data_IF_640512316482
#
_entry.id   IF_640512316482
#
_cell.length_a   1.000
_cell.length_b   1.000
_cell.length_c   1.000
_cell.angle_alpha   90.00
_cell.angle_beta   90.00
_cell.angle_gamma   90.00
#
_symmetry.space_group_name_H-M   'P 1'
#
loop_
_entity.id
_entity.type
_entity.pdbx_description
1 polymer ?
#
# COMPACT_ATOMS: atom_id res chain seq x y z
N UNK A 1 5.92 21.89 45.95
CA UNK A 1 5.50 22.21 45.08
C UNK A 1 5.77 22.28 43.61
N UNK A 2 7.21 22.97 43.54
CA UNK A 2 7.49 23.43 42.69
C UNK A 2 8.56 22.12 42.00
N UNK A 3 8.91 21.51 42.33
CA UNK A 3 10.12 20.30 41.79
C UNK A 3 8.65 19.11 40.95
N UNK A 4 7.73 19.02 41.93
CA UNK A 4 6.83 18.23 40.82
C UNK A 4 6.53 18.68 39.70
N UNK A 5 6.15 20.11 39.42
CA UNK A 5 5.53 20.82 38.37
C UNK A 5 6.57 20.79 37.57
N UNK A 6 7.99 20.82 37.54
CA UNK A 6 8.94 20.17 36.91
C UNK A 6 9.18 19.13 36.41
N UNK A 7 9.07 17.94 37.02
CA UNK A 7 8.99 16.82 36.94
C UNK A 7 8.37 16.36 35.95
N UNK A 8 6.85 16.84 36.12
CA UNK A 8 5.35 16.27 35.34
C UNK A 8 6.27 17.26 33.41
N UNK A 9 6.68 18.07 33.49
CA UNK A 9 6.77 18.94 32.51
C UNK A 9 7.82 18.49 31.73
N UNK A 10 8.91 18.17 32.58
CA UNK A 10 9.57 17.23 31.95
C UNK A 10 9.32 15.91 31.27
N UNK A 11 8.44 15.20 31.79
CA UNK A 11 7.88 13.93 31.38
C UNK A 11 6.62 14.19 30.20
N UNK A 12 6.14 15.30 30.53
CA UNK A 12 5.17 15.95 29.75
C UNK A 12 5.67 16.14 27.82
N UNK A 13 7.27 16.86 27.72
CA UNK A 13 7.65 17.73 27.18
C UNK A 13 8.59 15.82 26.10
N UNK A 14 9.31 15.25 27.00
CA UNK A 14 10.31 13.76 26.78
C UNK A 14 8.69 13.19 26.07
N UNK A 15 6.96 12.58 26.64
CA UNK A 15 6.15 12.11 25.87
C UNK A 15 5.79 12.59 24.84
N UNK A 16 5.83 13.82 24.57
CA UNK A 16 5.82 14.89 23.14
C UNK A 16 6.89 14.36 22.22
N UNK A 17 8.05 14.30 22.52
CA UNK A 17 9.42 14.40 21.51
C UNK A 17 9.47 12.97 21.36
N UNK A 18 8.65 11.81 22.07
CA UNK A 18 8.89 10.38 21.41
C UNK A 18 7.60 10.42 20.47
N UNK A 19 6.34 10.80 20.96
CA UNK A 19 5.54 10.73 20.04
C UNK A 19 5.63 11.79 18.61
N UNK A 20 6.30 12.54 18.48
CA UNK A 20 6.91 13.46 17.11
C UNK A 20 7.96 12.63 16.65
N UNK A 21 8.95 12.03 17.38
CA UNK A 21 10.02 10.96 16.21
C UNK A 21 9.58 9.97 16.34
N UNK A 22 8.64 8.88 16.57
CA UNK A 22 7.35 8.04 15.71
C UNK A 22 7.03 8.92 14.38
N UNK A 23 7.49 7.88 13.63
CA UNK A 23 7.34 8.35 12.10
C UNK A 23 5.49 8.49 11.75
N UNK A 24 5.55 9.91 11.36
CA UNK A 24 4.13 10.11 11.15
C UNK A 24 3.48 9.04 10.46
N UNK A 25 2.51 8.35 10.31
CA UNK A 25 2.37 7.09 9.86
C UNK A 25 1.35 7.81 7.73
N UNK A 26 1.52 9.21 8.21
CA UNK A 26 1.15 9.81 7.14
C UNK A 26 1.98 10.97 6.34
N UNK A 27 3.21 11.26 6.90
CA UNK A 27 4.10 12.64 6.65
C UNK A 27 4.40 12.18 5.29
N UNK A 28 3.19 12.92 3.95
CA UNK A 28 3.67 13.10 2.98
C UNK A 28 4.67 13.75 2.40
N UNK A 29 5.53 13.10 2.21
CA UNK A 29 6.75 12.87 1.19
C UNK A 29 6.30 11.71 0.31
N UNK A 30 7.11 12.09 -1.25
CA UNK A 30 6.89 11.15 -1.96
C UNK A 30 7.55 9.87 -1.42
N UNK A 31 6.85 8.19 -1.43
CA UNK A 31 7.50 7.52 -0.65
C UNK A 31 8.44 7.34 -1.52
N UNK A 32 8.96 6.42 -0.88
CA UNK A 32 10.59 5.34 -1.40
C UNK A 32 9.83 4.19 -1.69
N UNK A 33 9.72 4.03 -3.24
CA UNK A 33 9.13 2.51 -3.85
C UNK A 33 10.24 1.51 -3.07
N UNK A 34 8.95 0.77 -2.22
CA UNK A 34 9.44 -0.77 -1.26
C UNK A 34 10.18 -1.28 -2.10
N UNK A 35 11.42 -1.55 -1.09
CA UNK A 35 12.63 -2.83 -1.90
C UNK A 35 11.86 -4.26 -1.71
N UNK A 36 11.76 -4.92 -2.42
CA UNK A 36 11.70 -6.26 -2.41
C UNK A 36 12.64 -6.97 -1.67
N UNK A 37 12.31 -7.84 -0.51
CA UNK A 37 13.10 -8.25 0.52
C UNK A 37 14.16 -9.63 -0.17
N UNK A 38 13.25 -10.16 -1.64
CA UNK A 38 13.74 -11.39 -1.58
C UNK A 38 12.82 -12.50 -1.08
N UNK A 39 13.00 -14.02 -2.24
CA UNK A 39 12.18 -15.01 -2.18
C UNK A 39 12.31 -15.30 -0.73
N UNK A 40 13.46 -15.14 -0.19
CA UNK A 40 13.80 -15.87 1.11
C UNK A 40 13.31 -15.36 2.47
N UNK A 41 12.71 -14.57 2.20
CA UNK A 41 11.86 -13.82 3.23
C UNK A 41 11.07 -14.31 3.83
N UNK A 42 11.22 -13.90 5.65
CA UNK A 42 10.38 -14.24 6.47
C UNK A 42 8.66 -13.86 6.21
N UNK A 43 7.78 -14.50 6.47
CA UNK A 43 6.72 -13.92 5.76
C UNK A 43 6.05 -13.12 6.49
N UNK A 44 6.54 -12.46 7.74
CA UNK A 44 6.49 -10.86 8.73
C UNK A 44 7.05 -9.82 7.44
N UNK A 45 8.56 -10.72 7.06
CA UNK A 45 8.75 -8.95 5.95
C UNK A 45 8.06 -9.46 4.93
N UNK A 46 7.76 -10.15 4.22
CA UNK A 46 6.38 -10.54 3.35
C UNK A 46 5.18 -9.27 3.06
N UNK A 47 4.92 -9.53 4.66
CA UNK A 47 3.77 -8.91 4.83
C UNK A 47 3.81 -7.54 5.29
N UNK A 48 5.14 -7.05 5.73
CA UNK A 48 5.78 -5.59 6.00
C UNK A 48 5.53 -5.05 4.54
N UNK A 49 6.34 -5.80 3.77
CA UNK A 49 6.52 -5.42 1.73
C UNK A 49 5.39 -4.79 1.39
N UNK A 50 4.54 -6.10 1.83
CA UNK A 50 2.91 -6.16 1.03
C UNK A 50 2.32 -4.70 1.81
N UNK A 51 2.15 -4.23 2.67
CA UNK A 51 1.61 -2.89 3.67
C UNK A 51 2.11 -2.01 2.74
N UNK A 52 3.64 -2.08 2.71
CA UNK A 52 4.25 -0.62 2.43
C UNK A 52 3.64 -0.67 0.77
N UNK A 53 3.88 -1.46 -0.04
CA UNK A 53 3.41 -1.50 -1.41
C UNK A 53 1.84 -0.85 -1.40
N UNK A 54 1.07 -1.29 -0.60
CA UNK A 54 -0.38 -1.06 -0.68
C UNK A 54 -0.18 0.67 -0.23
N UNK A 55 0.63 1.21 0.80
CA UNK A 55 0.38 2.15 0.88
C UNK A 55 1.22 3.33 -0.01
N UNK A 56 1.80 2.89 -0.79
CA UNK A 56 2.59 3.23 -1.94
C UNK A 56 1.67 3.92 -3.09
N UNK A 57 1.28 2.19 -3.73
CA UNK A 57 0.43 2.38 -4.87
C UNK A 57 -0.75 3.17 -4.60
N UNK A 58 -1.08 3.43 -3.13
CA UNK A 58 -2.56 3.79 -2.11
C UNK A 58 -1.99 6.04 -2.48
N UNK A 59 -1.05 6.14 -2.10
CA UNK A 59 -0.59 7.55 -2.36
C UNK A 59 -0.19 7.54 -4.39
N UNK A 60 0.23 7.49 -4.87
CA UNK A 60 0.62 7.49 -6.05
C UNK A 60 -0.85 7.73 -6.92
N UNK A 61 -1.87 6.38 -6.34
CA UNK A 61 -2.99 6.55 -7.37
C UNK A 61 -4.09 7.43 -6.57
N UNK A 62 -3.82 7.71 -5.18
CA UNK A 62 -5.19 8.48 -4.06
C UNK A 62 -6.17 9.58 -5.64
N UNK A 63 -7.20 9.30 -5.65
CA UNK A 63 -7.56 10.42 -6.79
C UNK A 63 -7.80 11.65 -6.10
N UNK A 64 -7.06 12.52 -7.10
CA UNK A 64 -7.13 14.28 -6.55
C UNK A 64 -8.67 14.88 -7.01
N UNK A 65 -9.01 14.68 -7.93
CA UNK A 65 -10.45 14.98 -7.99
C UNK A 65 -11.79 13.77 -7.54
N UNK A 66 -12.57 14.07 -7.39
CA UNK A 66 -13.68 12.85 -6.88
C UNK A 66 -14.29 12.83 -8.19
N UNK A 67 -14.60 10.40 -8.13
CA UNK A 67 -15.33 10.43 -8.84
C UNK A 67 -16.02 10.88 -10.41
N UNK A 68 -14.95 10.49 -11.32
CA UNK A 68 -15.73 10.33 -12.89
C UNK A 68 -16.68 9.08 -12.43
N UNK A 69 -17.75 9.81 -13.09
CA UNK A 69 -18.72 8.81 -13.58
C UNK A 69 -18.88 7.61 -13.68
N UNK A 70 -19.21 6.55 -13.55
CA UNK A 70 -19.09 4.94 -13.03
C UNK A 70 -19.59 4.55 -14.39
N UNK A 71 -18.83 5.24 -15.50
CA UNK A 71 -19.09 4.09 -17.17
C UNK A 71 -17.84 3.49 -17.10
N UNK A 72 -16.58 3.78 -16.74
CA UNK A 72 -15.70 3.12 -16.97
C UNK A 72 -15.54 1.52 -16.11
N UNK A 73 -16.50 1.27 -15.69
CA UNK A 73 -15.88 -0.36 -14.82
C UNK A 73 -16.55 -1.38 -15.37
N UNK A 74 -16.56 -1.14 -16.78
CA UNK A 74 -17.07 -2.31 -17.78
C UNK A 74 -15.38 -2.95 -18.29
N UNK A 75 -14.36 -1.95 -18.36
CA UNK A 75 -13.19 -2.14 -19.06
C UNK A 75 -11.67 -1.97 -18.35
N UNK A 76 -12.16 -2.66 -16.78
CA UNK A 76 -11.25 -2.90 -16.27
C UNK A 76 -11.18 -4.77 -15.72
N UNK A 77 -12.36 -4.62 -15.97
CA UNK A 77 -12.80 -6.64 -15.97
C UNK A 77 -11.98 -7.40 -17.03
N UNK A 78 -11.50 -6.50 -18.23
CA UNK A 78 -11.55 -7.18 -19.78
C UNK A 78 -9.80 -7.75 -19.23
N UNK A 79 -8.82 -6.62 -18.53
CA UNK A 79 -7.43 -6.47 -18.55
C UNK A 79 -7.08 -8.22 -17.58
N UNK A 80 -8.25 -8.37 -16.90
CA UNK A 80 -7.53 -9.94 -15.69
C UNK A 80 -8.41 -11.02 -16.33
N UNK A 81 -8.59 -11.43 -17.49
CA UNK A 81 -8.93 -12.71 -17.45
C UNK A 81 -7.73 -13.44 -18.76
N UNK A 82 -6.79 -14.50 -18.26
CA UNK A 82 -6.15 -15.03 -18.67
C UNK A 82 -6.57 -16.29 -19.68
N UNK A 83 -7.80 -16.73 -19.60
CA UNK A 83 -8.77 -17.64 -20.23
C UNK A 83 -9.89 -16.86 -20.93
N UNK A 84 -9.44 -16.86 -22.17
CA UNK A 84 -10.56 -16.63 -23.24
C UNK A 84 -9.31 -17.29 -24.46
N UNK A 85 -8.95 -17.79 -23.82
CA UNK A 85 -8.54 -19.27 -25.44
C UNK A 85 -9.58 -20.04 -25.62
N UNK A 86 -10.32 -19.60 -27.28
CA UNK A 86 -11.14 -19.95 -27.63
C UNK A 86 -10.95 -21.68 -28.33
N UNK A 87 -11.85 -22.40 -27.77
CA UNK A 87 -11.69 -23.82 -27.88
C UNK A 87 -11.37 -24.15 -29.43
N UNK A 88 -9.89 -24.16 -29.69
CA UNK A 88 -9.48 -24.46 -31.29
C UNK A 88 -10.03 -25.87 -31.29
N UNK A 89 -11.37 -25.75 -32.31
CA UNK A 89 -11.64 -26.80 -33.41
C UNK A 89 -10.44 -27.60 -34.38
N UNK A 90 -9.89 -28.62 -33.91
CA UNK A 90 -9.18 -28.98 -34.23
C UNK A 90 -9.69 -30.65 -34.68
N UNK A 91 -10.11 -30.93 -35.22
CA UNK A 91 -10.66 -32.42 -36.63
C UNK A 91 -11.30 -32.39 -37.18
N UNK A 92 -11.21 -31.77 -38.45
CA UNK A 92 -12.12 -33.04 -39.79
C UNK A 92 -11.58 -33.11 -40.54
N UNK A 93 -9.92 -33.81 -40.77
CA UNK A 93 -9.47 -34.32 -42.06
C UNK A 93 -9.50 -35.85 -41.66
N UNK A 94 -9.63 -36.87 -42.39
CA UNK A 94 -9.31 -38.13 -42.71
C UNK A 94 -10.46 -38.82 -42.72
N UNK A 95 -11.04 -39.25 -43.77
CA UNK A 95 -11.05 -40.62 -45.05
C UNK A 95 -11.57 -39.98 -46.38
#
# INVERSE_FOLDING_TARGET
>A
MASARRCLSLLLLSTCVALLLQPPLGACGAPLEPVYPGDNATPEQMAQYAAELRRYINMLTRPRYGKRDKEDTLNLSEWGSPHRAAPRELTQMDV
#
